data_IF_156123218373
#
_entry.id   IF_156123218373
#
_cell.length_a   1.000
_cell.length_b   1.000
_cell.length_c   1.000
_cell.angle_alpha   90.00
_cell.angle_beta   90.00
_cell.angle_gamma   90.00
#
_symmetry.space_group_name_H-M   'P 1'
#
loop_
_entity.id
_entity.type
_entity.pdbx_description
1 polymer ?
#
# COMPACT_ATOMS: atom_id res chain seq x y z
N UNK A 1 0.59 -2.70 -27.20
CA UNK A 1 0.25 -1.08 -27.85
C UNK A 1 -0.91 -1.14 -28.41
N UNK A 2 -1.66 0.17 -27.48
CA UNK A 2 -3.09 0.50 -28.26
C UNK A 2 -2.67 0.75 -29.87
N UNK A 3 -3.81 -0.23 -30.65
CA UNK A 3 -4.29 0.39 -31.99
C UNK A 3 -4.22 1.80 -32.35
N UNK A 4 -3.61 2.71 -33.20
CA UNK A 4 -3.85 3.77 -34.15
C UNK A 4 -5.22 4.48 -34.11
N UNK A 5 -6.19 3.35 -34.47
CA UNK A 5 -7.83 3.48 -34.74
C UNK A 5 -8.10 3.73 -33.51
N UNK A 6 -8.17 2.78 -32.24
CA UNK A 6 -8.76 2.96 -31.14
C UNK A 6 -8.03 4.13 -30.38
N UNK A 7 -6.67 4.78 -30.85
CA UNK A 7 -6.28 5.59 -29.68
C UNK A 7 -6.75 6.99 -30.16
N UNK A 8 -7.11 6.93 -31.67
CA UNK A 8 -7.86 8.06 -31.76
C UNK A 8 -9.37 8.17 -31.56
N UNK A 9 -9.88 6.70 -30.79
CA UNK A 9 -11.52 7.05 -30.15
C UNK A 9 -11.24 7.48 -28.73
N UNK A 10 -10.35 6.69 -28.11
CA UNK A 10 -10.01 6.64 -26.77
C UNK A 10 -9.66 8.32 -26.80
N UNK A 11 -8.75 8.49 -27.45
CA UNK A 11 -8.42 10.21 -26.96
C UNK A 11 -10.27 11.15 -26.94
N UNK A 12 -10.68 10.97 -28.40
CA UNK A 12 -12.02 11.09 -28.51
C UNK A 12 -13.22 11.49 -27.01
N UNK A 13 -13.48 10.25 -26.51
CA UNK A 13 -13.98 9.68 -25.27
C UNK A 13 -13.53 9.83 -24.28
N UNK A 14 -12.19 9.90 -24.04
CA UNK A 14 -11.37 10.07 -22.93
C UNK A 14 -12.20 10.94 -21.77
N UNK A 15 -12.40 11.87 -22.40
CA UNK A 15 -12.84 13.58 -21.34
C UNK A 15 -14.57 13.11 -20.93
N UNK A 16 -15.03 12.34 -21.69
CA UNK A 16 -16.40 12.09 -21.24
C UNK A 16 -16.57 10.89 -20.38
N UNK A 17 -16.02 9.59 -20.76
CA UNK A 17 -15.50 8.45 -19.32
C UNK A 17 -15.19 8.93 -18.55
N UNK A 18 -14.02 9.82 -18.58
CA UNK A 18 -13.31 10.12 -16.91
C UNK A 18 -14.42 11.00 -16.38
N UNK A 19 -15.67 12.27 -16.91
CA UNK A 19 -16.63 12.63 -16.48
C UNK A 19 -17.57 11.74 -15.44
N UNK A 20 -17.70 10.98 -16.22
CA UNK A 20 -18.56 9.53 -15.85
C UNK A 20 -18.26 8.70 -14.87
N UNK A 21 -17.04 8.40 -14.62
CA UNK A 21 -16.45 7.55 -13.93
C UNK A 21 -16.93 7.53 -12.39
N UNK A 22 -17.27 8.07 -12.12
CA UNK A 22 -18.11 8.17 -10.77
C UNK A 22 -19.09 7.57 -10.72
N UNK A 23 -20.21 7.74 -11.38
CA UNK A 23 -21.56 7.00 -11.30
C UNK A 23 -20.98 5.20 -12.43
N UNK A 24 -20.38 5.63 -13.14
CA UNK A 24 -19.87 3.98 -13.41
C UNK A 24 -19.31 3.67 -12.95
N UNK A 25 -18.49 3.36 -12.21
CA UNK A 25 -18.08 2.39 -11.06
C UNK A 25 -18.70 2.17 -9.94
N UNK A 26 -19.95 3.52 -9.79
CA UNK A 26 -20.75 3.06 -8.57
C UNK A 26 -21.63 1.67 -9.15
N UNK A 27 -22.37 1.60 -10.43
CA UNK A 27 -23.14 0.95 -11.22
C UNK A 27 -22.58 -0.37 -11.29
N UNK A 28 -20.98 -0.49 -11.63
CA UNK A 28 -19.80 -1.61 -11.52
C UNK A 28 -20.21 -2.45 -10.35
N UNK A 29 -19.77 -1.64 -9.15
CA UNK A 29 -19.88 -2.77 -8.31
C UNK A 29 -21.38 -2.59 -7.75
N UNK A 30 -22.27 -2.28 -8.07
CA UNK A 30 -23.65 -2.63 -6.99
C UNK A 30 -23.75 -3.33 -8.35
N UNK A 31 -23.77 -3.94 -9.48
CA UNK A 31 -24.06 -4.84 -10.29
C UNK A 31 -23.45 -5.95 -9.70
N UNK A 32 -21.91 -6.05 -9.89
CA UNK A 32 -20.89 -6.99 -9.53
C UNK A 32 -21.43 -7.84 -7.79
N UNK A 33 -21.34 -6.84 -6.97
CA UNK A 33 -21.91 -7.51 -5.66
C UNK A 33 -23.24 -7.71 -5.47
N UNK A 34 -24.30 -7.57 -6.22
CA UNK A 34 -25.76 -7.98 -6.28
C UNK A 34 -25.48 -9.59 -7.08
N UNK A 35 -24.69 -9.93 -7.91
CA UNK A 35 -24.84 -10.68 -8.71
C UNK A 35 -23.89 -11.74 -8.55
N UNK A 36 -23.07 -11.68 -7.80
CA UNK A 36 -21.94 -12.09 -6.92
C UNK A 36 -21.08 -11.59 -5.32
N UNK A 37 -22.40 -11.99 -4.55
CA UNK A 37 -22.14 -11.47 -2.77
C UNK A 37 -20.99 -12.01 -2.38
N UNK A 38 -20.27 -12.91 -2.83
CA UNK A 38 -19.34 -14.20 -2.49
C UNK A 38 -17.91 -12.99 -2.53
N UNK A 39 -17.83 -12.14 -3.66
CA UNK A 39 -16.46 -11.63 -3.85
C UNK A 39 -16.36 -10.63 -2.68
N UNK A 40 -17.57 -10.54 -2.02
CA UNK A 40 -17.57 -9.49 -0.81
C UNK A 40 -17.01 -10.31 0.34
N UNK A 41 -17.19 -11.34 0.59
CA UNK A 41 -16.36 -12.63 1.71
C UNK A 41 -14.60 -12.31 1.40
N UNK A 42 -13.84 -11.52 2.02
CA UNK A 42 -12.21 -11.20 2.49
C UNK A 42 -11.76 -10.93 1.02
N UNK A 43 -12.71 -10.65 0.11
CA UNK A 43 -11.53 -9.85 -0.70
C UNK A 43 -11.84 -8.26 -0.47
N UNK A 44 -12.83 -7.58 -0.78
CA UNK A 44 -13.22 -6.29 -0.36
C UNK A 44 -12.88 -5.27 1.39
N UNK A 45 -12.48 -4.42 1.38
CA UNK A 45 -12.93 -3.31 2.37
C UNK A 45 -14.06 -3.01 2.66
N UNK A 46 -15.05 -3.21 3.32
CA UNK A 46 -16.12 -2.86 3.95
C UNK A 46 -16.31 -1.13 3.89
N UNK A 47 -15.07 -0.54 4.74
CA UNK A 47 -15.01 0.75 5.01
C UNK A 47 -14.41 1.32 3.87
N UNK A 48 -13.67 0.83 3.02
CA UNK A 48 -13.60 1.51 1.38
C UNK A 48 -14.36 1.57 0.76
N UNK A 49 -15.41 0.39 0.75
CA UNK A 49 -16.25 0.96 -0.25
C UNK A 49 -17.63 1.27 0.19
N UNK A 50 -17.91 1.75 1.64
CA UNK A 50 -18.94 2.67 1.92
C UNK A 50 -18.22 3.75 1.94
N UNK A 51 -17.32 4.55 2.14
CA UNK A 51 -16.62 5.46 1.60
C UNK A 51 -16.36 5.93 -0.06
N UNK A 52 -16.61 5.40 -0.54
CA UNK A 52 -16.25 5.28 -2.44
C UNK A 52 -14.95 5.35 -2.35
N UNK A 53 -14.32 5.23 -1.19
CA UNK A 53 -12.64 4.95 -1.64
C UNK A 53 -12.08 4.05 -3.10
N UNK A 54 -12.81 3.03 -2.70
CA UNK A 54 -12.04 1.90 -3.44
C UNK A 54 -12.55 2.49 -5.23
N UNK A 55 -14.11 2.54 -4.99
CA UNK A 55 -14.51 3.42 -6.74
C UNK A 55 -13.43 4.29 -7.22
N UNK A 56 -13.13 5.27 -6.15
CA UNK A 56 -12.54 6.62 -7.06
C UNK A 56 -11.01 5.96 -7.30
N UNK A 57 -10.23 5.00 -6.80
CA UNK A 57 -8.83 4.30 -6.68
C UNK A 57 -9.21 3.52 -8.37
N UNK A 58 -10.28 2.83 -8.51
CA UNK A 58 -10.46 2.32 -9.73
C UNK A 58 -10.88 3.29 -10.98
N UNK A 59 -11.33 4.23 -10.76
CA UNK A 59 -11.56 5.12 -11.92
C UNK A 59 -10.32 6.01 -12.10
N UNK A 60 -9.68 6.41 -10.96
CA UNK A 60 -8.53 6.82 -11.40
C UNK A 60 -6.95 5.99 -12.23
N UNK A 61 -7.41 4.58 -12.13
CA UNK A 61 -6.05 3.86 -12.39
C UNK A 61 -6.85 3.66 -14.37
N UNK A 62 -8.15 3.68 -14.30
CA UNK A 62 -8.40 3.52 -15.79
C UNK A 62 -8.18 4.47 -16.51
N UNK A 63 -8.40 5.74 -15.83
CA UNK A 63 -8.23 7.48 -16.16
C UNK A 63 -6.82 7.28 -16.67
N UNK A 64 -5.81 7.36 -15.79
CA UNK A 64 -3.90 6.95 -15.66
C UNK A 64 -3.90 6.23 -16.74
N UNK A 65 -4.41 5.06 -16.84
CA UNK A 65 -3.72 3.74 -18.23
C UNK A 65 -4.21 4.63 -18.63
N UNK A 66 -5.06 4.63 -19.61
CA UNK A 66 -5.91 5.13 -21.23
C UNK A 66 -4.96 6.37 -21.14
N UNK A 67 -4.70 7.27 -20.39
CA UNK A 67 -3.63 9.02 -20.38
C UNK A 67 -2.57 8.18 -20.91
N UNK A 68 -1.64 7.53 -19.84
CA UNK A 68 -0.66 7.03 -20.28
C UNK A 68 -0.35 6.29 -21.90
N UNK A 69 -1.68 5.49 -22.27
CA UNK A 69 -1.41 5.14 -23.41
C UNK A 69 -1.56 6.00 -24.24
N UNK A 70 -2.08 6.94 -24.40
CA UNK A 70 -1.98 7.80 -25.06
C UNK A 70 -0.72 9.37 -25.28
N UNK A 71 -0.31 9.36 -24.28
CA UNK A 71 0.61 10.36 -24.27
C UNK A 71 2.22 9.50 -24.50
N UNK A 72 2.13 8.47 -24.27
CA UNK A 72 3.66 7.65 -23.97
C UNK A 72 2.88 6.14 -25.06
N UNK A 73 2.77 6.17 -26.00
CA UNK A 73 2.09 5.01 -26.91
C UNK A 73 3.23 3.86 -26.87
N UNK A 74 4.50 4.30 -27.11
CA UNK A 74 6.01 3.18 -27.31
C UNK A 74 5.75 2.71 -25.45
N UNK A 75 5.54 3.50 -24.55
CA UNK A 75 6.42 2.77 -23.20
C UNK A 75 5.15 2.44 -22.24
N UNK A 76 4.76 1.10 -21.68
CA UNK A 76 4.12 0.84 -20.98
C UNK A 76 3.97 1.22 -19.83
N UNK A 77 3.14 1.78 -18.99
CA UNK A 77 3.23 2.51 -17.47
C UNK A 77 3.48 1.43 -16.16
N UNK A 78 4.61 0.83 -16.47
CA UNK A 78 4.86 -0.53 -15.38
C UNK A 78 5.09 0.42 -13.68
N UNK A 79 5.16 1.52 -13.53
CA UNK A 79 5.34 1.98 -12.29
C UNK A 79 3.64 1.92 -11.76
N UNK A 80 2.70 1.86 -12.38
CA UNK A 80 1.17 2.27 -12.24
C UNK A 80 0.68 0.81 -11.74
N UNK A 81 1.46 0.11 -12.86
CA UNK A 81 0.88 -1.61 -13.01
C UNK A 81 1.53 -1.99 -12.05
N UNK A 82 2.54 -2.15 -11.60
CA UNK A 82 3.36 -2.50 -9.93
C UNK A 82 2.64 -2.43 -8.80
N UNK A 83 2.08 -1.58 -8.29
CA UNK A 83 1.74 -0.84 -7.44
C UNK A 83 0.23 -1.58 -7.33
N UNK A 84 -0.53 -1.60 -8.56
CA UNK A 84 -2.02 -2.42 -8.47
C UNK A 84 -1.53 -3.76 -8.85
N UNK A 85 -0.48 -4.56 -9.57
CA UNK A 85 -0.53 -5.70 -8.97
C UNK A 85 -0.12 -6.56 -8.02
N UNK A 86 1.01 -5.56 -7.30
CA UNK A 86 1.17 -5.82 -5.97
C UNK A 86 -0.41 -5.83 -5.03
N UNK A 87 -0.95 -4.87 -4.92
CA UNK A 87 -2.47 -5.03 -4.71
C UNK A 87 -3.56 -6.18 -4.31
N UNK A 88 -3.41 -6.35 -5.80
CA UNK A 88 -4.66 -7.82 -5.99
C UNK A 88 -3.09 -8.95 -5.54
N UNK A 89 -2.24 -8.94 -6.21
CA UNK A 89 -1.69 -10.70 -5.43
C UNK A 89 -1.51 -10.68 -3.56
N UNK A 90 -2.08 -9.44 -3.42
CA UNK A 90 -2.00 -9.09 -1.79
C UNK A 90 -2.95 -9.72 -1.13
N UNK A 91 -4.17 -9.63 -2.01
CA UNK A 91 -5.63 -10.16 -1.84
C UNK A 91 -6.02 -11.74 -2.36
N UNK A 92 -5.01 -12.13 -3.30
CA UNK A 92 -5.29 -12.97 -3.96
C UNK A 92 -6.31 -13.46 -5.17
N UNK A 93 -5.83 -11.92 -6.30
CA UNK A 93 -6.49 -12.17 -7.39
C UNK A 93 -6.21 -13.11 -8.13
N UNK A 94 -6.84 -13.83 -9.20
CA UNK A 94 -6.76 -14.63 -10.47
C UNK A 94 -7.50 -14.38 -11.26
N UNK A 95 -6.74 -14.98 -12.43
CA UNK A 95 -6.69 -14.65 -13.76
C UNK A 95 -8.45 -14.45 -14.24
N UNK A 96 -9.05 -15.46 -13.68
CA UNK A 96 -10.37 -15.52 -14.60
C UNK A 96 -11.46 -14.36 -13.67
N UNK A 97 -11.14 -13.93 -12.78
CA UNK A 97 -11.51 -12.30 -12.02
C UNK A 97 -11.62 -11.15 -12.91
N UNK A 98 -10.79 -11.07 -14.20
CA UNK A 98 -10.57 -9.83 -15.34
C UNK A 98 -11.51 -10.18 -16.04
N UNK A 99 -12.27 -11.19 -16.33
CA UNK A 99 -13.10 -11.26 -17.34
C UNK A 99 -14.69 -11.10 -16.25
N UNK A 100 -14.71 -11.43 -15.14
CA UNK A 100 -16.08 -10.87 -13.93
C UNK A 100 -16.10 -9.45 -14.03
N UNK A 101 -14.65 -8.80 -14.03
CA UNK A 101 -14.82 -7.33 -13.68
C UNK A 101 -15.31 -6.56 -15.36
N UNK A 102 -14.46 -7.14 -16.14
CA UNK A 102 -14.90 -7.16 -17.68
C UNK A 102 -16.32 -6.96 -17.87
N UNK A 103 -17.21 -8.45 -17.73
CA UNK A 103 -18.07 -7.59 -18.06
C UNK A 103 -19.20 -6.67 -17.27
N UNK A 104 -18.67 -6.85 -16.05
CA UNK A 104 -19.76 -5.50 -14.46
C UNK A 104 -19.46 -4.12 -15.27
N UNK A 105 -18.19 -3.95 -15.64
CA UNK A 105 -17.72 -2.42 -16.34
C UNK A 105 -18.55 -1.97 -17.39
N UNK A 106 -18.46 -2.99 -18.24
CA UNK A 106 -18.80 -2.65 -19.71
C UNK A 106 -20.30 -2.94 -19.66
N UNK A 107 -20.95 -3.40 -18.75
CA UNK A 107 -21.97 -3.30 -18.60
C UNK A 107 -22.08 -1.96 -17.96
N UNK A 108 -21.82 -1.24 -17.28
CA UNK A 108 -21.81 -0.13 -16.58
C UNK A 108 -21.68 0.83 -17.26
N UNK A 109 -20.70 1.07 -18.37
CA UNK A 109 -19.72 2.09 -19.05
C UNK A 109 -21.41 2.14 -20.14
N UNK A 110 -22.10 1.32 -20.68
CA UNK A 110 -23.28 1.15 -21.61
C UNK A 110 -24.12 1.35 -21.00
N UNK A 111 -24.48 1.29 -19.61
CA UNK A 111 -25.98 1.90 -19.15
C UNK A 111 -25.58 3.60 -18.86
N UNK A 112 -24.28 4.09 -18.80
CA UNK A 112 -23.92 5.29 -18.23
C UNK A 112 -24.24 6.12 -19.34
N UNK A 113 -23.30 5.37 -19.99
CA UNK A 113 -23.05 6.48 -21.51
C UNK A 113 -24.00 6.50 -22.33
N UNK A 114 -25.15 4.89 -22.52
CA UNK A 114 -25.99 5.12 -23.33
C UNK A 114 -25.66 5.00 -25.36
N UNK A 115 -26.58 5.58 -25.33
CA UNK A 115 -26.21 5.75 -27.14
C UNK A 115 -24.77 6.43 -27.77
N UNK A 116 -24.05 6.99 -26.84
CA UNK A 116 -22.56 7.02 -27.00
C UNK A 116 -21.53 6.22 -27.42
N UNK A 117 -22.25 4.56 -26.43
CA UNK A 117 -21.43 3.66 -26.61
C UNK A 117 -21.58 3.06 -28.13
N UNK A 118 -20.86 3.75 -29.23
CA UNK A 118 -21.02 2.81 -30.21
C UNK A 118 -19.97 1.84 -30.45
N UNK A 119 -19.86 0.80 -31.74
CA UNK A 119 -19.44 -0.34 -31.36
C UNK A 119 -17.94 -0.09 -31.91
N UNK A 120 -17.29 0.93 -32.30
CA UNK A 120 -15.88 1.69 -32.15
C UNK A 120 -15.47 2.25 -31.35
N UNK A 121 -16.37 2.38 -30.47
CA UNK A 121 -16.05 3.42 -28.93
C UNK A 121 -15.82 1.88 -27.68
N UNK A 122 -16.95 0.66 -28.09
CA UNK A 122 -16.91 -0.06 -27.82
C UNK A 122 -15.25 -1.13 -27.56
N UNK A 123 -15.24 -1.45 -28.85
CA UNK A 123 -13.88 -1.67 -29.43
C UNK A 123 -12.53 -1.28 -28.96
N UNK A 124 -12.88 0.05 -29.15
CA UNK A 124 -11.71 0.74 -28.65
C UNK A 124 -11.04 0.56 -26.71
N UNK A 125 -11.93 0.71 -26.15
CA UNK A 125 -12.02 0.67 -24.70
C UNK A 125 -12.04 -0.94 -24.15
N UNK A 126 -12.62 -2.01 -25.16
CA UNK A 126 -12.55 -3.03 -25.00
C UNK A 126 -10.69 -3.15 -25.21
N UNK A 127 -9.92 -3.02 -25.91
CA UNK A 127 -8.80 -3.08 -25.95
C UNK A 127 -7.86 -2.49 -24.91
N UNK A 128 -8.56 -1.02 -25.16
CA UNK A 128 -7.74 -0.57 -23.69
C UNK A 128 -7.62 -1.38 -22.33
N UNK A 129 -8.70 -1.77 -22.01
CA UNK A 129 -8.82 -2.45 -21.21
C UNK A 129 -8.30 -4.08 -20.92
N UNK A 130 -8.15 -4.72 -21.93
CA UNK A 130 -7.25 -5.67 -21.97
C UNK A 130 -5.99 -5.80 -21.98
N UNK A 131 -5.05 -4.90 -22.60
CA UNK A 131 -4.06 -4.29 -22.64
C UNK A 131 -3.65 -4.06 -20.95
N UNK A 132 -4.56 -3.68 -19.79
CA UNK A 132 -4.32 -3.26 -18.90
C UNK A 132 -4.42 -4.64 -18.29
N UNK A 133 -5.55 -5.57 -18.33
CA UNK A 133 -5.70 -7.12 -17.55
C UNK A 133 -4.24 -7.53 -17.75
N UNK A 134 -3.96 -8.18 -19.46
CA UNK A 134 -3.14 -8.72 -19.90
C UNK A 134 -1.58 -8.53 -18.93
N UNK A 135 -1.75 -6.90 -18.80
CA UNK A 135 0.08 -6.66 -18.41
C UNK A 135 -0.76 -7.29 -16.68
N UNK A 136 -1.44 -6.91 -15.91
CA UNK A 136 -1.76 -7.43 -14.91
C UNK A 136 -1.25 -8.29 -14.13
N UNK A 137 -2.07 -9.40 -15.30
CA UNK A 137 -2.01 -11.01 -14.89
C UNK A 137 -0.47 -11.53 -15.31
N UNK A 138 -0.04 -10.71 -16.42
CA UNK A 138 1.61 -11.19 -15.91
C UNK A 138 2.26 -10.89 -14.86
N UNK A 139 2.20 -9.51 -14.25
CA UNK A 139 2.81 -9.23 -13.02
C UNK A 139 2.49 -9.90 -12.38
N UNK A 140 1.36 -9.99 -11.69
CA UNK A 140 1.12 -10.81 -10.65
C UNK A 140 0.98 -12.50 -10.68
N UNK A 141 1.48 -12.86 -11.96
CA UNK A 141 1.70 -14.34 -11.74
C UNK A 141 3.16 -14.91 -11.38
N UNK A 142 4.41 -13.61 -11.72
CA UNK A 142 5.59 -13.04 -11.37
C UNK A 142 5.38 -12.89 -10.33
N UNK A 143 4.99 -11.76 -9.51
CA UNK A 143 5.04 -12.01 -8.01
C UNK A 143 4.45 -13.24 -7.03
N UNK A 144 3.14 -14.11 -7.56
CA UNK A 144 3.05 -15.30 -6.91
C UNK A 144 4.16 -16.29 -7.33
N UNK A 145 4.78 -16.21 -8.58
CA UNK A 145 6.33 -17.18 -8.51
C UNK A 145 7.18 -16.77 -7.63
N UNK A 146 7.10 -15.48 -7.46
CA UNK A 146 8.41 -14.38 -6.76
C UNK A 146 8.69 -15.53 -5.27
N UNK A 147 6.71 -14.99 -4.54
CA UNK A 147 6.44 -15.14 -3.23
C UNK A 147 6.51 -16.91 -3.05
N UNK A 148 6.37 -17.56 -4.21
CA UNK A 148 6.56 -19.17 -3.73
C UNK A 148 5.10 -19.74 -3.47
N UNK A 149 3.97 -19.05 -4.16
CA UNK A 149 2.46 -18.97 -3.75
C UNK A 149 1.85 -19.16 -5.00
N UNK A 150 0.75 -19.79 -5.45
CA UNK A 150 -0.32 -20.16 -6.18
C UNK A 150 -1.43 -19.21 -6.22
N UNK A 151 -1.55 -18.31 -7.61
CA UNK A 151 -2.88 -17.31 -7.53
C UNK A 151 -4.47 -18.00 -6.78
N UNK A 152 -5.04 -17.33 -5.79
CA UNK A 152 -6.04 -17.96 -5.26
C UNK A 152 -5.63 -18.80 -3.94
N UNK A 153 -4.46 -18.82 -3.76
CA UNK A 153 -3.42 -20.02 -2.80
C UNK A 153 -2.39 -19.35 -1.88
N UNK A 154 -2.96 -18.10 -1.62
CA UNK A 154 -1.65 -17.09 -0.42
C UNK A 154 -1.72 -16.99 0.67
N UNK A 155 -3.02 -17.87 1.19
CA UNK A 155 -3.14 -17.62 2.43
C UNK A 155 -2.29 -19.00 3.71
N UNK A 156 -1.94 -18.35 4.81
CA UNK A 156 -1.24 -19.18 5.32
C UNK A 156 -1.86 -19.03 6.87
N UNK A 157 -2.13 -20.14 7.59
CA UNK A 157 -2.05 -19.76 9.28
C UNK A 157 -0.51 -19.46 9.96
N UNK A 158 -0.83 -18.45 10.83
CA UNK A 158 0.40 -18.33 11.91
C UNK A 158 -0.46 -18.01 13.03
N UNK A 159 0.43 -18.74 13.64
CA UNK A 159 0.60 -18.64 15.47
C UNK A 159 1.60 -17.40 16.33
N UNK A 160 0.06 -16.47 16.52
CA UNK A 160 0.89 -15.25 17.99
C UNK A 160 1.80 -15.41 18.74
N UNK A 161 2.92 -15.57 19.10
CA UNK A 161 3.89 -15.62 19.57
C UNK A 161 4.13 -15.03 20.87
N UNK A 162 3.98 -13.69 20.60
CA UNK A 162 4.52 -12.18 21.40
C UNK A 162 3.25 -11.59 20.74
N UNK A 163 2.13 -10.98 22.09
CA UNK A 163 1.75 -10.02 22.29
C UNK A 163 2.43 -9.01 22.90
N UNK A 164 2.29 -7.71 22.03
CA UNK A 164 3.10 -6.29 23.11
C UNK A 164 2.58 -5.12 22.95
N UNK A 165 1.99 -4.41 23.76
CA UNK A 165 1.20 -3.06 23.98
C UNK A 165 2.81 -1.30 23.64
N UNK A 166 2.86 -1.38 22.18
CA UNK A 166 4.07 -0.06 21.54
C UNK A 166 3.46 0.97 22.49
N UNK A 167 1.96 1.46 22.28
CA UNK A 167 1.30 2.74 23.01
C UNK A 167 -0.33 1.81 23.37
N UNK A 168 -0.90 3.26 24.01
CA UNK A 168 -2.01 2.88 24.16
C UNK A 168 -3.74 2.98 22.96
N UNK A 169 -2.79 2.57 21.97
CA UNK A 169 -3.52 2.36 20.77
C UNK A 169 -3.26 1.64 19.81
N UNK A 170 -2.00 1.23 20.32
CA UNK A 170 -0.56 0.60 18.98
C UNK A 170 -0.36 -1.19 19.84
N UNK A 171 -0.87 -2.05 19.03
CA UNK A 171 0.00 -3.08 19.40
C UNK A 171 0.59 -4.82 18.06
N UNK A 172 1.65 -4.75 18.92
CA UNK A 172 2.79 -5.44 17.58
C UNK A 172 2.22 -7.30 18.44
N UNK A 173 2.45 -7.95 16.81
CA UNK A 173 2.07 -9.04 16.81
C UNK A 173 3.46 -9.49 16.31
N UNK A 174 3.76 -10.62 17.28
CA UNK A 174 4.95 -11.37 16.70
C UNK A 174 4.50 -12.92 15.93
N UNK A 175 4.93 -13.46 14.77
CA UNK A 175 3.95 -14.59 14.40
C UNK A 175 5.05 -15.33 13.62
N UNK A 176 4.73 -16.43 13.85
CA UNK A 176 5.51 -17.65 13.42
C UNK A 176 4.17 -18.94 12.69
N UNK A 177 5.17 -19.31 11.55
CA UNK A 177 4.19 -20.19 10.79
C UNK A 177 3.39 -21.40 11.63
N UNK A 178 2.20 -21.87 11.32
CA UNK A 178 1.80 -22.84 12.46
C UNK A 178 1.75 -23.81 12.18
N UNK A 179 2.15 -24.24 10.50
CA UNK A 179 2.54 -25.52 10.05
C UNK A 179 3.85 -26.25 10.31
N UNK A 180 4.86 -25.30 11.15
CA UNK A 180 6.16 -25.34 11.33
C UNK A 180 7.32 -25.29 9.73
N UNK A 181 6.49 -25.02 9.00
CA UNK A 181 7.25 -24.73 7.78
C UNK A 181 7.73 -23.22 7.68
N UNK A 182 9.23 -23.05 7.11
CA UNK A 182 9.87 -22.00 6.96
C UNK A 182 8.81 -20.93 6.28
N UNK A 183 9.11 -19.63 7.13
CA UNK A 183 8.48 -18.39 6.44
C UNK A 183 8.25 -18.46 5.36
N UNK A 184 7.85 -17.75 4.06
CA UNK A 184 7.88 -17.11 3.25
C UNK A 184 8.97 -15.87 3.16
N UNK A 185 9.63 -16.17 1.97
CA UNK A 185 10.84 -14.68 1.79
C UNK A 185 10.10 -13.79 1.51
N UNK A 186 10.41 -12.63 2.27
CA UNK A 186 10.33 -11.34 2.29
C UNK A 186 11.07 -10.30 2.05
N UNK A 187 10.91 -9.39 1.63
CA UNK A 187 11.56 -8.27 1.42
C UNK A 187 10.98 -6.61 2.41
N UNK A 188 12.64 -5.96 3.05
CA UNK A 188 12.19 -4.85 4.09
C UNK A 188 11.06 -3.81 3.33
N UNK A 189 10.12 -3.47 4.12
CA UNK A 189 9.37 -2.48 3.43
C UNK A 189 8.12 -2.96 3.05
N UNK A 190 7.90 -4.44 2.59
CA UNK A 190 6.43 -5.03 2.20
C UNK A 190 5.67 -5.09 3.43
N UNK A 191 4.55 -5.86 2.84
CA UNK A 191 3.09 -5.99 3.74
C UNK A 191 2.70 -7.17 3.56
N UNK A 192 1.95 -8.02 4.36
CA UNK A 192 0.96 -9.24 4.61
C UNK A 192 -0.05 -8.51 4.42
N UNK A 193 -1.35 -9.13 4.17
CA UNK A 193 -2.83 -8.93 4.25
C UNK A 193 -3.13 -9.93 5.30
N UNK A 194 -3.74 -9.37 6.17
CA UNK A 194 -3.98 -10.58 7.59
C UNK A 194 -6.09 -10.27 7.17
N UNK A 195 -6.44 -11.69 7.09
CA UNK A 195 -7.67 -11.89 7.28
C UNK A 195 -8.58 -12.15 8.17
N UNK A 196 -9.77 -12.32 8.62
CA UNK A 196 -10.24 -12.13 10.11
C UNK A 196 -11.28 -12.38 9.97
N UNK A 197 -12.08 -13.28 10.84
CA UNK A 197 -13.39 -13.72 10.59
C UNK A 197 -14.54 -12.84 11.86
N UNK A 198 -15.24 -11.99 11.40
CA UNK A 198 -16.04 -10.94 11.55
C UNK A 198 -17.05 -11.73 12.51
N UNK A 199 -17.57 -11.17 13.55
CA UNK A 199 -19.12 -11.69 14.51
C UNK A 199 -19.66 -11.79 13.33
N UNK A 200 -20.25 -11.36 12.48
CA UNK A 200 -21.71 -11.28 11.35
C UNK A 200 -20.81 -12.49 10.22
N UNK A 201 -19.73 -13.62 10.69
CA UNK A 201 -19.04 -14.62 9.90
C UNK A 201 -18.54 -14.09 8.48
N UNK A 202 -18.66 -12.84 7.93
CA UNK A 202 -18.00 -12.46 6.97
C UNK A 202 -16.17 -12.26 7.09
N UNK A 203 -15.55 -12.60 6.29
CA UNK A 203 -14.03 -11.96 6.32
C UNK A 203 -13.86 -10.65 6.11
N UNK A 204 -13.01 -9.98 6.64
CA UNK A 204 -12.61 -8.84 6.22
C UNK A 204 -11.15 -9.18 6.79
N UNK A 205 -10.13 -8.13 5.69
CA UNK A 205 -8.70 -7.96 5.19
C UNK A 205 -8.99 -6.61 5.21
N UNK A 206 -6.81 -6.69 6.21
CA UNK A 206 -6.03 -5.64 6.30
C UNK A 206 -4.63 -5.53 5.73
N UNK A 207 -4.29 -4.94 5.07
CA UNK A 207 -2.66 -4.89 5.04
C UNK A 207 -1.89 -4.16 5.85
N UNK A 208 -1.02 -4.91 6.51
CA UNK A 208 0.17 -4.78 7.74
C UNK A 208 1.40 -4.80 7.27
N UNK A 209 2.27 -3.09 7.69
CA UNK A 209 3.85 -3.49 6.91
C UNK A 209 4.08 -4.82 7.67
N UNK A 210 5.41 -4.75 7.17
CA UNK A 210 6.35 -6.17 8.09
C UNK A 210 7.12 -5.03 8.86
N UNK A 211 6.87 -4.62 10.58
CA UNK A 211 7.86 -4.16 10.89
C UNK A 211 9.23 -4.71 11.38
N UNK A 212 9.55 -6.19 11.27
CA UNK A 212 10.56 -6.65 11.64
C UNK A 212 11.52 -6.60 10.08
N UNK A 213 12.71 -7.11 10.77
CA UNK A 213 13.89 -7.79 9.74
C UNK A 213 13.15 -8.74 9.18
N UNK A 214 13.57 -9.47 7.49
CA UNK A 214 12.56 -9.93 6.91
C UNK A 214 13.31 -11.51 6.54
N UNK A 215 14.25 -11.71 7.92
CA UNK A 215 14.68 -12.85 7.82
C UNK A 215 14.18 -13.63 9.13
N UNK A 216 14.39 -15.19 8.86
CA UNK A 216 14.19 -15.89 9.75
C UNK A 216 13.00 -16.34 9.48
N UNK A 217 12.27 -17.04 10.94
CA UNK A 217 10.72 -17.62 10.96
C UNK A 217 9.93 -16.63 11.26
N UNK A 218 10.03 -15.54 11.80
CA UNK A 218 9.02 -15.07 12.49
C UNK A 218 8.80 -13.63 11.74
N UNK A 219 7.74 -13.21 11.72
CA UNK A 219 6.97 -12.10 11.17
C UNK A 219 6.42 -11.14 12.27
N UNK A 220 6.65 -9.57 12.32
CA UNK A 220 5.87 -8.77 13.35
C UNK A 220 5.09 -7.66 12.41
N UNK A 221 3.76 -7.73 12.60
CA UNK A 221 3.00 -6.86 12.30
C UNK A 221 2.67 -6.11 13.74
N UNK A 222 2.86 -4.30 13.41
CA UNK A 222 2.29 -3.23 14.44
C UNK A 222 1.33 -2.92 14.04
N UNK A 223 0.00 -2.87 14.62
CA UNK A 223 -1.16 -2.36 14.54
C UNK A 223 -2.11 -1.48 15.42
N UNK A 224 -2.29 -0.34 14.41
CA UNK A 224 -2.79 0.81 15.42
C UNK A 224 -4.19 0.29 15.40
N UNK A 225 -5.09 0.92 16.20
CA UNK A 225 -6.82 0.52 16.45
C UNK A 225 -7.25 2.04 16.01
N UNK A 226 -7.93 2.09 14.92
CA UNK A 226 -8.69 2.76 14.31
C UNK A 226 -10.02 3.11 14.77
N UNK A 227 -9.92 4.70 15.92
CA UNK A 227 -11.01 4.80 16.10
C UNK A 227 -12.08 5.64 15.44
N UNK A 228 -13.60 5.78 14.99
CA UNK A 228 -14.25 6.37 14.10
C UNK A 228 -14.20 7.71 14.57
N UNK A 229 -14.37 8.82 13.73
CA UNK A 229 -13.66 9.92 13.97
C UNK A 229 -15.21 10.79 13.48
N UNK A 230 -15.66 12.02 13.40
CA UNK A 230 -16.98 12.76 12.59
C UNK A 230 -18.17 11.82 12.47
N UNK A 231 -18.38 10.74 12.93
CA UNK A 231 -19.32 9.62 12.95
C UNK A 231 -19.08 8.39 11.69
N UNK A 232 -17.89 8.67 11.38
CA UNK A 232 -17.74 7.26 10.91
C UNK A 232 -17.25 6.10 11.62
N UNK A 233 -17.63 4.66 11.26
CA UNK A 233 -17.50 3.52 12.28
C UNK A 233 -16.46 3.55 12.71
N UNK A 234 -16.03 2.64 13.84
CA UNK A 234 -14.33 2.33 14.69
C UNK A 234 -14.03 1.18 13.22
N UNK A 235 -12.74 1.17 13.09
CA UNK A 235 -12.18 0.31 12.20
C UNK A 235 -12.27 -0.90 12.60
N UNK A 236 -12.86 -1.91 12.17
CA UNK A 236 -13.68 -3.04 12.18
C UNK A 236 -12.44 -4.16 12.50
N UNK A 237 -11.90 -4.52 11.90
CA UNK A 237 -10.04 -5.30 12.29
C UNK A 237 -9.56 -5.01 12.77
N UNK A 238 -9.13 -4.09 12.88
CA UNK A 238 -8.43 -3.09 14.24
C UNK A 238 -8.46 -2.98 15.68
N UNK A 239 -10.17 -3.06 15.87
CA UNK A 239 -10.64 -3.21 17.05
C UNK A 239 -10.77 -4.82 17.09
N UNK A 240 -11.12 -5.70 16.35
CA UNK A 240 -11.06 -7.09 16.97
C UNK A 240 -9.42 -7.17 17.05
N UNK A 241 -8.77 -7.06 15.98
CA UNK A 241 -6.99 -7.68 16.52
C UNK A 241 -6.54 -7.14 18.03
N UNK A 242 -6.86 -5.83 18.37
CA UNK A 242 -6.86 -5.48 19.51
C UNK A 242 -7.80 -5.53 20.54
N UNK A 243 -8.94 -6.09 20.55
CA UNK A 243 -9.85 -6.97 21.70
C UNK A 243 -9.69 -8.44 21.93
N UNK A 244 -9.18 -9.05 21.14
CA UNK A 244 -9.90 -10.78 20.78
C UNK A 244 -8.44 -11.02 20.65
N UNK A 245 -7.41 -10.65 19.81
CA UNK A 245 -6.22 -11.48 19.77
C UNK A 245 -4.72 -11.41 20.85
N UNK A 246 -4.84 -12.44 21.12
CA UNK A 246 -3.71 -13.38 22.38
C UNK A 246 -2.50 -13.77 21.85
N UNK A 247 -1.86 -14.22 22.57
CA UNK A 247 -0.64 -14.92 22.64
C UNK A 247 -0.95 -16.84 22.12
N UNK A 248 -0.59 -17.48 21.21
CA UNK A 248 -1.28 -18.52 20.99
C UNK A 248 -2.54 -18.85 20.03
N UNK A 249 -3.01 -17.76 19.68
CA UNK A 249 -4.07 -17.18 18.84
C UNK A 249 -3.72 -17.97 17.35
N UNK A 250 -4.26 -18.17 16.20
CA UNK A 250 -3.69 -18.19 14.99
C UNK A 250 -4.18 -17.15 14.29
N UNK A 251 -3.65 -16.00 13.66
CA UNK A 251 -4.34 -15.87 12.30
C UNK A 251 -3.65 -16.31 10.95
N UNK A 252 -4.59 -15.23 9.92
CA UNK A 252 -4.55 -16.05 8.77
C UNK A 252 -3.87 -14.63 7.81
N UNK A 253 -2.94 -14.84 7.33
CA UNK A 253 -2.47 -13.84 6.36
C UNK A 253 -1.64 -14.47 5.19
N UNK A 254 -1.55 -13.32 3.91
CA UNK A 254 -1.00 -13.84 2.80
C UNK A 254 0.55 -13.66 2.93
N UNK A 255 1.29 -14.52 1.65
CA UNK A 255 2.33 -14.13 1.32
C UNK A 255 2.76 -12.56 1.67
N UNK A 256 3.96 -12.15 1.91
CA UNK A 256 4.43 -10.66 1.69
C UNK A 256 4.21 -10.24 -0.08
N UNK A 257 3.76 -9.27 0.05
CA UNK A 257 3.91 -8.06 -1.21
C UNK A 257 3.69 -6.36 -0.91
N UNK A 258 4.12 -5.98 -1.91
CA UNK A 258 4.45 -4.53 -1.82
C UNK A 258 5.54 -4.08 -2.84
N UNK A 259 5.36 -3.26 -3.49
CA UNK A 259 6.02 -2.33 -4.57
C UNK A 259 7.50 -1.57 -3.32
N UNK A 260 7.27 -1.04 -2.40
CA UNK A 260 7.95 -0.18 -1.94
C UNK A 260 9.03 -0.83 -1.06
N UNK A 261 9.67 -1.72 -0.98
CA UNK A 261 10.65 -2.22 -0.86
C UNK A 261 12.20 -1.89 -0.55
N UNK A 262 13.42 -1.67 0.28
CA UNK A 262 14.66 -1.48 -0.02
C UNK A 262 15.39 -2.54 -1.02
N UNK A 263 15.40 -2.93 -1.90
CA UNK A 263 16.41 -3.25 -3.03
C UNK A 263 18.25 -3.65 -2.51
N UNK A 264 18.07 -5.15 -2.81
CA UNK A 264 19.30 -5.61 -2.10
C UNK A 264 20.73 -5.19 -2.67
N UNK A 265 22.18 -5.99 -2.41
CA UNK A 265 23.19 -5.19 -1.66
C UNK A 265 24.33 -4.43 -2.86
N UNK A 266 23.96 -4.18 -4.14
CA UNK A 266 24.07 -3.57 -5.69
C UNK A 266 24.71 -2.36 -5.21
N UNK A 267 23.39 -1.40 -4.48
CA UNK A 267 23.37 -0.27 -4.21
C UNK A 267 23.86 -0.12 -2.38
N UNK A 268 25.07 -0.83 -2.01
CA UNK A 268 25.09 -0.94 -0.38
C UNK A 268 25.86 0.58 -0.08
N UNK A 269 25.88 1.63 -1.01
CA UNK A 269 26.29 2.93 -0.76
C UNK A 269 26.07 4.15 -0.28
N UNK A 270 24.27 3.94 -1.50
CA UNK A 270 23.46 4.93 -1.76
C UNK A 270 22.84 5.09 -0.38
N UNK A 271 22.72 6.25 0.19
CA UNK A 271 21.91 7.10 1.28
C UNK A 271 20.86 6.50 1.70
N UNK A 272 20.06 6.27 2.60
CA UNK A 272 18.42 5.88 2.48
C UNK A 272 18.44 7.07 3.86
N UNK A 273 17.08 7.83 3.27
CA UNK A 273 15.91 8.58 4.52
C UNK A 273 14.73 7.99 4.53
N UNK A 274 14.48 7.18 5.76
CA UNK A 274 13.19 6.63 6.09
C UNK A 274 12.14 8.13 6.98
N UNK A 275 11.50 8.13 6.03
CA UNK A 275 10.45 9.05 6.40
C UNK A 275 8.81 9.10 6.76
N UNK A 276 8.29 9.41 7.84
CA UNK A 276 7.66 8.33 8.21
C UNK A 276 6.11 9.57 9.26
N UNK A 277 5.00 9.27 9.13
CA UNK A 277 4.50 9.70 10.26
C UNK A 277 3.63 8.96 11.34
N UNK A 278 2.73 8.73 12.47
CA UNK A 278 2.50 7.49 13.30
C UNK A 278 2.58 6.69 12.86
N UNK A 279 1.75 5.46 12.60
CA UNK A 279 1.80 4.45 12.05
C UNK A 279 2.46 4.14 10.83
N UNK A 280 2.51 4.75 10.01
CA UNK A 280 3.61 4.70 9.01
C UNK A 280 5.17 4.75 9.26
N UNK A 281 5.26 4.64 10.60
CA UNK A 281 6.86 3.96 10.88
C UNK A 281 6.88 2.92 10.41
N UNK A 282 6.02 1.91 10.83
CA UNK A 282 5.99 0.53 10.60
C UNK A 282 6.83 0.13 9.51
N UNK A 283 6.49 0.26 8.31
CA UNK A 283 7.55 -0.10 7.35
C UNK A 283 8.97 0.65 7.41
N UNK A 284 9.25 1.32 7.91
CA UNK A 284 10.45 2.43 8.37
C UNK A 284 11.15 1.50 9.14
N UNK A 285 10.27 0.84 10.06
CA UNK A 285 11.04 0.21 11.31
C UNK A 285 11.73 -1.21 10.74
N UNK A 286 11.07 -1.72 9.96
CA UNK A 286 11.02 -3.48 8.98
C UNK A 286 12.65 -2.75 8.52
N UNK A 287 12.38 -1.81 7.58
CA UNK A 287 14.07 -1.45 6.61
C UNK A 287 14.90 -1.12 7.38
N UNK A 288 14.66 -0.50 8.33
CA UNK A 288 15.67 0.20 9.52
C UNK A 288 16.61 -1.36 10.08
N UNK A 289 15.24 -2.34 10.40
CA UNK A 289 15.64 -3.67 11.15
C UNK A 289 16.50 -4.53 10.43
N UNK A 290 16.00 -4.32 8.87
CA UNK A 290 16.66 -5.02 8.35
C UNK A 290 18.11 -4.75 7.76
N UNK A 291 18.87 -3.59 7.68
CA UNK A 291 19.63 -2.50 7.75
C UNK A 291 20.99 -2.96 8.79
N UNK A 292 20.27 -2.88 9.84
CA UNK A 292 21.06 -2.59 11.22
C UNK A 292 21.01 -4.65 11.02
N UNK A 293 20.39 -5.55 10.89
CA UNK A 293 20.55 -6.79 10.88
C UNK A 293 21.97 -7.49 9.50
N UNK A 294 22.12 -6.57 8.78
CA UNK A 294 22.76 -7.36 7.87
C UNK A 294 24.34 -6.23 7.56
N UNK A 295 24.60 -5.48 9.38
CA UNK A 295 25.42 -4.44 9.13
C UNK A 295 25.73 -3.77 8.03
N UNK A 296 24.87 -3.35 7.48
CA UNK A 296 24.70 -1.88 6.51
C UNK A 296 25.83 -0.62 6.91
N UNK A 297 26.73 -0.45 5.92
CA UNK A 297 27.83 0.36 6.19
C UNK A 297 26.85 2.36 5.41
N UNK A 298 26.05 1.86 4.62
CA UNK A 298 24.89 2.97 4.01
C UNK A 298 24.82 4.30 5.30
N UNK A 299 24.84 5.74 4.98
CA UNK A 299 24.04 6.65 5.84
C UNK A 299 22.92 6.02 5.04
N UNK A 300 22.27 6.38 6.87
CA UNK A 300 20.77 6.32 7.17
C UNK A 300 20.14 7.38 7.81
N UNK A 301 19.36 8.09 7.35
CA UNK A 301 18.87 9.39 8.16
C UNK A 301 16.89 8.83 8.41
N UNK A 302 16.84 8.90 9.45
CA UNK A 302 15.53 8.57 10.12
C UNK A 302 14.91 9.57 10.19
N UNK A 303 13.49 10.39 9.77
CA UNK A 303 12.98 11.11 10.34
C UNK A 303 11.26 10.59 10.73
N UNK A 304 10.96 10.94 11.80
CA UNK A 304 9.85 10.63 12.31
C UNK A 304 8.94 11.90 12.53
N UNK A 305 7.33 11.94 12.99
CA UNK A 305 6.57 12.41 13.17
C UNK A 305 5.48 11.96 13.90
N UNK A 306 5.06 12.18 15.06
CA UNK A 306 3.63 12.05 15.79
C UNK A 306 3.18 12.89 16.61
N UNK A 307 1.71 13.08 17.12
CA UNK A 307 1.72 13.89 17.90
C UNK A 307 2.07 13.69 19.93
N UNK A 308 3.14 12.82 20.03
CA UNK A 308 3.79 13.04 21.30
C UNK A 308 4.31 11.97 20.96
N UNK A 309 5.32 11.95 22.12
CA UNK A 309 6.42 10.50 22.61
C UNK A 309 5.55 8.84 23.10
N UNK A 310 4.18 9.42 23.47
CA UNK A 310 3.69 8.59 23.74
C UNK A 310 2.98 7.73 23.28
N UNK A 311 2.61 8.59 21.91
CA UNK A 311 1.99 8.07 20.48
C UNK A 311 2.85 7.26 19.61
N UNK A 312 4.11 7.37 19.81
CA UNK A 312 5.22 7.09 18.78
C UNK A 312 5.49 5.79 18.89
N UNK A 313 4.42 4.39 18.10
CA UNK A 313 5.17 3.27 18.21
C UNK A 313 6.28 3.07 17.89
N UNK A 314 7.01 1.68 18.57
CA UNK A 314 8.56 1.45 17.85
C UNK A 314 9.37 2.29 18.11
N UNK A 315 8.89 3.75 19.04
CA UNK A 315 10.62 4.56 19.05
C UNK A 315 11.59 4.00 19.46
N UNK A 316 11.40 3.37 20.83
CA UNK A 316 12.95 2.81 21.45
C UNK A 316 13.54 1.88 21.03
N UNK A 317 13.09 1.41 19.83
CA UNK A 317 13.43 0.14 18.93
C UNK A 317 13.71 1.12 18.09
N UNK A 318 13.43 1.76 17.25
CA UNK A 318 13.60 2.83 15.89
C UNK A 318 15.41 3.29 16.62
N UNK A 319 15.04 3.80 17.93
CA UNK A 319 16.64 4.54 17.92
C UNK A 319 17.35 3.60 18.71
N UNK A 320 17.21 2.24 19.23
CA UNK A 320 18.50 1.27 19.33
C UNK A 320 18.80 0.46 18.02
N UNK A 321 17.81 0.07 16.72
CA UNK A 321 18.12 -0.36 15.51
C UNK A 321 19.26 1.21 14.81
N UNK A 322 18.43 2.38 14.71
CA UNK A 322 19.88 3.35 14.40
C UNK A 322 21.24 3.59 15.16
N UNK A 323 21.11 3.09 16.28
CA UNK A 323 22.23 3.25 17.15
C UNK A 323 23.50 2.04 17.01
N UNK A 324 22.97 1.28 16.22
CA UNK A 324 23.81 -0.18 15.79
C UNK A 324 24.38 0.12 14.39
N UNK A 325 23.54 1.20 13.32
CA UNK A 325 24.07 1.70 12.18
C UNK A 325 25.39 2.74 12.08
N UNK A 326 26.66 3.00 11.95
CA UNK A 326 27.62 3.51 11.69
C UNK A 326 27.10 4.94 11.11
N UNK A 327 27.08 6.10 12.33
CA UNK A 327 26.86 7.52 11.54
C UNK A 327 24.79 7.76 11.14
N UNK A 328 24.48 6.65 11.58
CA UNK A 328 22.68 6.78 11.54
C UNK A 328 22.14 8.17 12.19
N UNK A 329 21.56 8.81 11.69
CA UNK A 329 20.79 9.61 12.14
C UNK A 329 19.37 9.82 12.51
N UNK A 330 18.71 10.26 13.72
CA UNK A 330 17.08 9.88 13.84
C UNK A 330 16.99 11.46 14.05
N UNK A 331 16.32 11.76 13.76
CA UNK A 331 15.25 13.18 14.29
C UNK A 331 13.55 13.26 14.09
N UNK A 332 13.10 13.26 15.21
CA UNK A 332 11.66 13.24 15.86
C UNK A 332 10.87 14.51 15.59
N UNK A 333 10.09 15.14 14.97
CA UNK A 333 8.50 16.24 15.41
C UNK A 333 7.59 14.95 16.51
N UNK A 334 7.47 16.20 17.29
CA UNK A 334 6.04 16.13 17.95
C UNK A 334 5.01 17.21 18.15
N UNK A 335 4.12 17.21 17.56
CA UNK A 335 2.89 18.34 17.94
C UNK A 335 2.82 18.56 19.96
N UNK A 336 3.06 17.99 20.43
CA UNK A 336 2.88 17.67 21.67
C UNK A 336 4.00 16.92 22.71
N UNK A 337 5.52 17.70 22.11
CA UNK A 337 6.55 17.42 22.64
C UNK A 337 6.33 17.24 23.79
N UNK A 338 7.04 16.03 25.11
CA UNK A 338 7.27 15.60 26.48
C UNK A 338 8.55 16.24 26.71
N UNK A 339 8.36 16.36 28.35
CA UNK A 339 9.73 16.40 28.93
C UNK A 339 10.98 15.26 28.87
N UNK A 340 10.55 13.96 28.05
CA UNK A 340 10.91 12.70 27.69
C UNK A 340 12.09 13.00 26.52
N UNK A 341 11.54 13.91 25.78
CA UNK A 341 12.20 14.15 24.58
C UNK A 341 12.48 15.55 24.20
N UNK A 342 13.86 16.25 24.90
CA UNK A 342 13.81 17.11 24.92
C UNK A 342 14.93 17.59 23.57
N UNK A 343 15.43 16.72 22.79
CA UNK A 343 15.94 17.21 21.62
C UNK A 343 14.92 16.90 20.58
N UNK A 344 13.73 16.49 20.69
CA UNK A 344 12.82 16.47 20.07
C UNK A 344 12.38 17.95 19.24
N UNK A 345 12.02 17.90 17.94
CA UNK A 345 11.40 19.19 17.30
C UNK A 345 10.01 19.50 17.54
N UNK A 346 9.31 20.34 17.54
CA UNK A 346 8.34 20.98 17.69
C UNK A 346 7.07 21.06 16.66
N UNK A 347 5.70 20.77 16.72
CA UNK A 347 5.08 21.05 15.49
C UNK A 347 4.99 19.83 14.51
N UNK A 348 4.59 20.19 13.08
CA UNK A 348 4.67 19.39 12.28
C UNK A 348 6.22 18.94 11.56
N UNK A 349 6.50 17.84 10.83
CA UNK A 349 7.78 17.77 10.21
C UNK A 349 7.77 18.72 8.94
N UNK A 350 8.74 19.69 9.39
CA UNK A 350 10.04 21.10 8.64
C UNK A 350 11.55 20.17 8.17
N UNK A 351 11.53 20.28 6.98
CA UNK A 351 12.77 19.63 6.27
C UNK A 351 13.92 20.78 5.85
N UNK A 352 13.66 21.78 6.25
CA UNK A 352 14.17 23.26 5.35
C UNK A 352 15.54 23.41 6.26
N UNK A 353 15.72 22.67 7.47
CA UNK A 353 17.51 22.55 8.47
C UNK A 353 17.71 21.25 8.19
N UNK A 354 17.11 20.69 7.84
CA UNK A 354 17.35 18.83 7.48
C UNK A 354 18.74 18.68 6.24
N UNK A 355 19.90 18.63 6.28
CA UNK A 355 21.00 18.48 5.10
C UNK A 355 20.53 16.79 4.76
N UNK A 356 19.89 16.75 3.41
CA UNK A 356 19.92 15.50 3.11
C UNK A 356 20.32 14.85 1.88
N UNK A 357 20.84 13.66 1.37
CA UNK A 357 21.73 13.60 0.17
C UNK A 357 21.01 13.61 -0.99
N UNK A 358 21.37 14.63 -1.49
CA UNK A 358 20.64 14.60 -3.04
C UNK A 358 20.31 13.05 -3.84
N UNK A 359 21.41 12.24 -3.42
CA UNK A 359 21.15 10.94 -4.20
C UNK A 359 20.59 9.80 -3.40
N UNK A 360 20.07 10.43 -1.97
CA UNK A 360 19.46 9.15 -1.17
C UNK A 360 17.95 8.69 -2.10
N UNK A 361 17.75 7.44 -1.20
CA UNK A 361 16.54 6.93 -1.72
C UNK A 361 15.65 7.04 -0.90
N UNK A 362 14.33 7.76 -0.87
CA UNK A 362 13.98 8.14 -0.21
C UNK A 362 12.83 6.95 0.09
N UNK A 363 12.21 6.63 1.33
CA UNK A 363 11.09 5.55 1.52
C UNK A 363 10.07 6.90 2.98
N UNK A 364 8.84 6.84 2.49
CA UNK A 364 7.31 8.47 2.90
C UNK A 364 6.41 7.10 3.28
N UNK A 365 5.91 7.20 4.11
CA UNK A 365 5.10 6.44 4.62
C UNK A 365 4.39 7.45 5.87
N UNK A 366 2.67 7.56 5.57
CA UNK A 366 2.02 8.10 6.54
C UNK A 366 0.38 8.67 6.42
N UNK A 367 -0.27 9.48 6.66
CA UNK A 367 -1.23 10.43 6.22
C UNK A 367 -1.52 11.15 4.88
N UNK A 368 -2.52 10.96 3.95
CA UNK A 368 -1.69 11.52 2.78
C UNK A 368 -1.71 13.23 2.96
N UNK A 369 -2.33 13.73 3.57
CA UNK A 369 -1.57 15.36 3.39
C UNK A 369 -0.04 15.46 4.30
N UNK A 370 0.19 14.58 5.06
CA UNK A 370 1.73 14.49 5.64
C UNK A 370 2.58 14.19 4.61
N UNK A 371 2.51 13.32 3.84
CA UNK A 371 3.07 13.07 2.58
C UNK A 371 2.95 13.59 1.69
N UNK A 372 1.81 14.55 1.26
CA UNK A 372 2.19 15.47 0.02
C UNK A 372 2.99 16.85 0.32
N UNK A 373 2.86 16.86 1.41
CA UNK A 373 3.59 18.30 2.45
C UNK A 373 4.81 18.00 2.18
N UNK A 374 5.31 16.71 2.90
CA UNK A 374 6.59 15.98 2.83
C UNK A 374 7.14 15.97 1.54
N UNK A 375 6.92 15.15 0.29
CA UNK A 375 7.21 15.22 -0.87
C UNK A 375 7.73 16.53 -1.54
N UNK A 376 6.81 17.53 -1.08
CA UNK A 376 6.88 19.13 -1.82
C UNK A 376 8.32 19.59 -1.21
N UNK A 377 8.66 19.21 -0.03
CA UNK A 377 9.51 19.61 0.82
C UNK A 377 10.87 18.56 0.24
N UNK A 378 10.98 17.51 0.18
CA UNK A 378 11.75 16.49 -0.79
C UNK A 378 12.26 17.22 -2.06
N UNK A 379 11.37 17.24 -2.83
CA UNK A 379 11.41 17.99 -4.70
C UNK A 379 11.91 19.48 -4.51
N UNK A 380 11.84 20.07 -3.36
CA UNK A 380 12.34 21.80 -2.94
C UNK A 380 13.52 21.39 -2.59
N UNK A 381 14.08 20.64 -1.81
CA UNK A 381 15.35 20.19 -1.64
C UNK A 381 16.25 19.54 -2.57
N UNK A 382 15.69 19.18 -3.93
CA UNK A 382 16.19 18.56 -4.57
C UNK A 382 16.39 16.83 -4.89
N UNK A 383 16.02 16.42 -4.05
CA UNK A 383 15.56 14.94 -3.91
C UNK A 383 14.96 14.48 -5.49
N UNK A 384 15.54 13.80 -6.45
CA UNK A 384 14.36 13.44 -7.79
C UNK A 384 13.14 12.72 -7.37
N UNK A 385 11.80 13.17 -7.78
CA UNK A 385 10.61 12.11 -7.83
C UNK A 385 10.84 10.40 -8.04
N UNK A 386 11.68 10.06 -8.65
CA UNK A 386 12.39 8.78 -9.07
C UNK A 386 12.97 8.07 -7.65
N UNK A 387 13.25 8.85 -6.90
CA UNK A 387 13.77 8.71 -5.64
C UNK A 387 12.72 8.28 -4.43
N UNK A 388 11.94 9.38 -4.74
CA UNK A 388 11.08 9.16 -3.45
C UNK A 388 10.42 7.64 -3.55
N UNK A 389 10.20 6.76 -3.23
CA UNK A 389 9.09 5.73 -3.04
C UNK A 389 8.89 6.21 -2.13
N UNK A 390 7.32 5.43 -1.82
CA UNK A 390 5.84 5.99 -0.53
C UNK A 390 4.92 4.82 -1.07
N UNK A 391 4.29 4.45 0.52
CA UNK A 391 3.39 3.93 0.68
C UNK A 391 2.20 4.21 1.37
N UNK A 392 1.00 3.91 0.41
CA UNK A 392 -0.36 4.55 1.02
C UNK A 392 -1.07 3.37 1.76
N UNK A 393 -1.50 3.93 3.32
CA UNK A 393 -2.45 2.35 3.36
C UNK A 393 -3.58 3.13 3.43
N UNK A 394 -4.33 2.36 2.55
CA UNK A 394 -5.49 2.34 1.75
C UNK A 394 -5.33 2.10 0.07
N UNK A 395 -6.37 2.73 -0.25
CA UNK A 395 -7.08 2.46 -1.64
C UNK A 395 -5.96 4.20 -2.13
N UNK A 396 -4.97 3.73 -3.28
CA UNK A 396 -4.07 4.79 -3.37
C UNK A 396 -4.86 5.69 -3.87
N UNK A 397 -4.78 6.73 -3.82
CA UNK A 397 -5.48 8.13 -4.15
C UNK A 397 -4.56 9.22 -4.44
N UNK A 398 -3.16 9.37 -4.59
CA UNK A 398 -2.31 9.87 -5.17
C UNK A 398 -2.33 9.91 -6.67
N UNK A 399 -2.56 10.60 -6.95
CA UNK A 399 -2.91 10.36 -8.41
C UNK A 399 -2.06 10.69 -9.35
N UNK A 400 -1.39 10.06 -10.55
CA UNK A 400 -0.12 10.40 -11.51
C UNK A 400 -0.13 11.65 -11.95
N UNK A 401 -0.95 12.34 -11.82
CA UNK A 401 -1.09 13.78 -12.36
C UNK A 401 -0.32 14.95 -11.60
N UNK A 402 0.27 14.83 -10.28
CA UNK A 402 1.14 15.01 -9.35
C UNK A 402 2.61 14.99 -9.51
N UNK A 403 2.88 14.85 -10.80
CA UNK A 403 3.97 14.35 -11.11
C UNK A 403 5.06 15.29 -11.83
N UNK A 404 6.21 15.79 -11.20
CA UNK A 404 7.29 16.32 -11.76
C UNK A 404 7.06 18.13 -11.85
#
# INVERSE_FOLDING_TARGET
>A
MLSAESAAVVRATLPAVAGALDEITTRFYGAMFHDRPELLDGMFNRGNQASGAQRRALAGSIAGFATALLDHPDIRPDTLLDRIAHKHAAVGVTDDQYTIVHKYLFGAIAEVLGDAVTPEVAAAWDEVYWLMAGALIGQEARLYQEAGVRPGRIWRRWTVVERRAETPDAVSFLLRPADGEAAPRARAGQYVSVRVRMPDGVHQLRQYSLSSAPGGDLRRITVRRVAGEAGAPDGEVSNLLHAEVREGDELTLSAPFGDVFLDDPADATTPVVLVSAGIGGTPMTGILAHLAAIGSSRPVTVLHADRSPAEHALRAETRELAGRLPGARTEFWYERPGAEEPAARTGLMDLTDIELPSDATVFLCGPLPFMRAVRSQLLGAGIPARRIRYEVFGPDLWLPGETD
#
